data_IF_494736377152
#
_entry.id   IF_494736377152
#
_cell.length_a   1.000
_cell.length_b   1.000
_cell.length_c   1.000
_cell.angle_alpha   90.00
_cell.angle_beta   90.00
_cell.angle_gamma   90.00
#
_symmetry.space_group_name_H-M   'P 1'
#
loop_
_entity.id
_entity.type
_entity.pdbx_description
1 polymer ?
#
# COMPACT_ATOMS: atom_id res chain seq x y z
N UNK A 1 -17.79 -11.71 17.44
CA UNK A 1 -19.28 -12.07 16.54
C UNK A 1 -18.84 -12.93 15.91
N UNK A 2 -20.03 -13.71 15.76
CA UNK A 2 -19.13 -14.93 15.00
C UNK A 2 -19.44 -14.97 13.84
N UNK A 3 -18.56 -15.38 12.78
CA UNK A 3 -18.04 -14.96 11.52
C UNK A 3 -18.61 -16.54 10.86
N UNK A 4 -20.46 -15.84 10.81
CA UNK A 4 -21.46 -17.47 9.95
C UNK A 4 -20.74 -17.39 8.49
N UNK A 5 -20.07 -18.33 8.34
CA UNK A 5 -19.64 -18.83 6.74
C UNK A 5 -21.39 -18.68 6.30
N UNK A 6 -21.78 -18.15 5.29
CA UNK A 6 -23.27 -18.08 4.06
C UNK A 6 -23.50 -19.42 3.67
N UNK A 7 -23.98 -19.69 4.04
CA UNK A 7 -24.61 -21.33 2.92
C UNK A 7 -24.49 -21.01 1.12
N UNK A 8 -23.87 -21.95 0.70
CA UNK A 8 -23.16 -21.90 -1.35
C UNK A 8 -24.86 -21.47 -1.61
N UNK A 9 -25.95 -21.84 -1.39
CA UNK A 9 -27.18 -21.32 -1.67
C UNK A 9 -27.72 -19.97 -1.48
N UNK A 10 -27.28 -19.78 -0.18
CA UNK A 10 -27.40 -18.14 0.18
C UNK A 10 -26.53 -17.54 -0.45
N UNK A 11 -25.20 -17.75 -0.81
CA UNK A 11 -24.62 -16.97 -1.79
C UNK A 11 -25.08 -16.77 -3.14
N UNK A 12 -25.52 -18.05 -3.91
CA UNK A 12 -26.17 -17.49 -5.19
C UNK A 12 -27.32 -16.78 -5.26
N UNK A 13 -28.16 -17.21 -4.19
CA UNK A 13 -29.48 -16.15 -4.11
C UNK A 13 -29.03 -14.70 -4.22
N UNK A 14 -28.21 -14.02 -3.35
CA UNK A 14 -27.99 -12.45 -3.39
C UNK A 14 -27.36 -12.09 -4.23
N UNK A 15 -26.37 -13.28 -4.80
CA UNK A 15 -25.93 -12.87 -6.32
C UNK A 15 -27.06 -12.09 -7.29
N UNK A 16 -28.20 -13.39 -7.45
CA UNK A 16 -29.07 -13.10 -8.04
C UNK A 16 -30.17 -12.21 -7.97
N UNK A 17 -30.24 -11.97 -6.19
CA UNK A 17 -30.99 -10.56 -6.13
C UNK A 17 -30.11 -9.18 -6.31
N UNK A 18 -28.83 -8.99 -6.29
CA UNK A 18 -27.81 -7.99 -6.69
C UNK A 18 -27.74 -7.49 -8.02
N UNK A 19 -28.32 -8.42 -8.84
CA UNK A 19 -28.54 -8.16 -10.28
C UNK A 19 -29.74 -7.88 -10.87
N UNK A 20 -30.24 -8.09 -10.04
CA UNK A 20 -31.67 -7.45 -9.82
C UNK A 20 -31.52 -5.87 -9.44
N UNK A 21 -31.13 -5.97 -8.05
CA UNK A 21 -30.86 -4.81 -7.56
C UNK A 21 -30.49 -3.66 -8.31
N UNK A 22 -29.26 -3.81 -9.07
CA UNK A 22 -28.50 -3.15 -9.94
C UNK A 22 -28.94 -2.76 -11.38
N UNK A 23 -30.46 -3.07 -11.46
CA UNK A 23 -31.23 -2.74 -12.61
C UNK A 23 -32.53 -2.13 -11.88
N UNK A 24 -32.89 -2.62 -11.19
CA UNK A 24 -34.25 -1.78 -10.25
C UNK A 24 -34.00 -0.74 -9.46
N UNK A 25 -33.04 -0.67 -8.81
CA UNK A 25 -32.22 0.42 -7.86
C UNK A 25 -30.56 0.39 -7.90
N UNK A 26 -30.66 1.10 -8.94
CA UNK A 26 -29.04 1.15 -9.26
C UNK A 26 -28.31 2.08 -7.73
N UNK A 27 -27.17 2.32 -7.36
CA UNK A 27 -26.71 3.09 -6.44
C UNK A 27 -26.68 4.44 -7.35
N UNK A 28 -27.56 5.23 -6.52
CA UNK A 28 -27.41 6.62 -7.07
C UNK A 28 -25.68 7.11 -7.66
N UNK A 29 -25.53 8.02 -8.85
CA UNK A 29 -24.47 8.67 -9.03
C UNK A 29 -23.99 9.41 -8.16
N UNK A 30 -24.47 10.39 -7.19
CA UNK A 30 -24.29 11.56 -6.40
C UNK A 30 -24.10 10.42 -5.11
N UNK A 31 -24.21 9.19 -4.58
CA UNK A 31 -23.50 8.14 -3.81
C UNK A 31 -22.46 7.69 -4.16
N UNK A 32 -21.84 7.45 -5.26
CA UNK A 32 -20.59 7.09 -5.55
C UNK A 32 -19.46 8.48 -5.91
N UNK A 33 -19.53 9.71 -6.22
CA UNK A 33 -18.75 10.64 -5.81
C UNK A 33 -18.68 10.90 -4.85
N UNK A 34 -20.30 11.07 -3.67
CA UNK A 34 -19.44 11.20 -2.41
C UNK A 34 -18.70 10.28 -1.68
N UNK A 35 -18.70 9.04 -2.21
CA UNK A 35 -17.88 7.90 -2.00
C UNK A 35 -16.23 8.37 -2.21
N UNK A 36 -16.02 8.90 -3.34
CA UNK A 36 -14.78 8.91 -4.20
C UNK A 36 -14.39 10.04 -2.90
N UNK A 37 -15.33 11.37 -3.33
CA UNK A 37 -14.79 12.52 -2.40
C UNK A 37 -14.30 12.28 -1.37
N UNK A 38 -14.91 11.48 -0.26
CA UNK A 38 -14.22 11.35 0.94
C UNK A 38 -13.38 10.35 1.23
N UNK A 39 -13.02 9.55 -0.04
CA UNK A 39 -11.70 8.54 0.05
C UNK A 39 -10.55 9.80 0.05
N UNK A 40 -10.88 10.72 -1.13
CA UNK A 40 -9.83 12.11 -1.21
C UNK A 40 -9.55 12.79 0.21
N UNK A 41 -10.79 13.11 0.74
CA UNK A 41 -10.58 13.63 1.54
C UNK A 41 -9.68 12.64 3.01
N UNK A 42 -10.03 11.23 2.51
CA UNK A 42 -9.31 10.67 3.80
C UNK A 42 -7.68 10.89 3.88
N UNK A 43 -7.46 11.44 3.07
CA UNK A 43 -5.87 11.96 2.11
C UNK A 43 -5.34 13.39 2.25
N UNK A 44 -6.63 14.11 2.06
CA UNK A 44 -6.31 15.81 2.13
C UNK A 44 -4.91 16.65 2.38
N UNK A 45 -4.38 15.86 3.57
CA UNK A 45 -3.45 16.70 4.48
C UNK A 45 -2.08 15.82 3.67
N UNK A 46 -2.36 14.99 3.20
CA UNK A 46 -0.89 14.14 2.19
C UNK A 46 -0.54 14.34 1.17
N UNK A 47 0.65 14.68 0.75
CA UNK A 47 1.19 14.92 -0.61
C UNK A 47 0.94 13.99 -1.05
N UNK A 48 0.52 13.14 -2.44
CA UNK A 48 0.53 12.09 -3.27
C UNK A 48 2.00 12.17 -4.09
N UNK A 49 2.65 10.95 -3.49
CA UNK A 49 3.93 10.80 -5.06
C UNK A 49 3.40 10.03 -6.08
N UNK A 50 4.30 10.36 -7.11
CA UNK A 50 4.03 9.57 -8.20
C UNK A 50 4.96 8.51 -8.14
N UNK A 51 4.79 7.41 -9.09
CA UNK A 51 5.09 6.08 -9.31
C UNK A 51 6.48 6.24 -10.47
N UNK A 52 7.54 6.76 -10.22
CA UNK A 52 8.69 7.06 -11.11
C UNK A 52 9.00 5.98 -12.00
N UNK A 53 9.26 4.54 -11.11
CA UNK A 53 10.47 3.48 -12.17
C UNK A 53 9.35 2.30 -11.05
N UNK A 54 9.87 1.14 -12.01
CA UNK A 54 9.08 -0.16 -11.56
C UNK A 54 10.19 -1.08 -11.88
N UNK A 55 11.59 -1.64 -11.48
CA UNK A 55 12.14 -2.99 -12.14
C UNK A 55 11.95 -3.77 -11.86
N UNK A 56 11.93 -4.83 -12.42
CA UNK A 56 12.19 -5.89 -11.78
C UNK A 56 13.53 -6.42 -12.13
N UNK A 57 13.88 -7.16 -10.76
CA UNK A 57 15.36 -7.09 -10.58
C UNK A 57 15.29 -9.02 -10.49
N UNK A 58 15.52 -9.00 -12.45
CA UNK A 58 16.20 -10.65 -12.44
C UNK A 58 17.27 -11.09 -12.00
N UNK A 59 18.43 -10.31 -11.68
CA UNK A 59 19.50 -10.74 -11.20
C UNK A 59 20.42 -9.84 -10.13
N UNK A 60 20.59 -10.86 -9.29
CA UNK A 60 21.95 -10.91 -8.24
C UNK A 60 22.52 -9.52 -7.96
N UNK A 61 21.96 -8.94 -7.30
CA UNK A 61 22.80 -7.86 -6.57
C UNK A 61 23.07 -7.96 -4.61
N UNK A 62 23.96 -8.95 -5.21
CA UNK A 62 25.02 -9.28 -3.50
C UNK A 62 23.68 -9.23 -1.80
N UNK A 63 23.32 -10.33 -1.72
CA UNK A 63 23.19 -10.78 -0.27
C UNK A 63 22.97 -12.07 -0.08
N UNK A 64 23.99 -12.92 -0.03
CA UNK A 64 23.41 -14.58 0.18
C UNK A 64 22.74 -15.33 -0.27
N UNK A 65 22.96 -16.72 -0.55
CA UNK A 65 22.45 -17.51 -1.58
C UNK A 65 21.27 -18.10 -0.72
N UNK A 66 20.32 -17.54 -0.25
CA UNK A 66 18.95 -18.46 0.16
C UNK A 66 17.86 -18.00 -0.08
N UNK A 67 17.37 -18.53 -1.14
CA UNK A 67 15.54 -19.25 -1.30
C UNK A 67 15.24 -18.42 -2.56
N UNK A 68 14.08 -19.20 -3.33
CA UNK A 68 13.98 -18.64 -4.46
C UNK A 68 12.34 -17.37 -4.96
N UNK A 69 13.34 -16.37 -4.66
CA UNK A 69 12.13 -14.93 -4.32
C UNK A 69 12.49 -14.09 -5.63
N UNK A 70 11.40 -13.30 -6.42
CA UNK A 70 12.03 -12.27 -7.37
C UNK A 70 11.55 -11.41 -6.27
N UNK A 71 12.49 -10.15 -6.50
CA UNK A 71 13.06 -8.81 -5.89
C UNK A 71 12.19 -7.92 -7.14
N UNK A 72 11.91 -7.03 -6.85
CA UNK A 72 10.99 -5.82 -7.33
C UNK A 72 11.53 -4.43 -6.44
N UNK A 73 11.71 -3.50 -7.35
CA UNK A 73 11.88 -2.38 -6.94
C UNK A 73 11.15 -0.91 -7.68
N UNK A 74 10.41 -0.75 -6.71
CA UNK A 74 9.67 0.65 -6.48
C UNK A 74 10.18 2.00 -6.28
N UNK A 75 10.46 3.19 -7.20
CA UNK A 75 10.68 3.83 -6.70
C UNK A 75 9.59 5.24 -7.25
N UNK A 76 9.19 5.92 -6.17
CA UNK A 76 8.27 7.41 -5.46
C UNK A 76 8.90 8.42 -5.57
N UNK A 77 8.26 9.29 -6.46
CA UNK A 77 8.82 10.89 -6.32
C UNK A 77 8.19 12.10 -5.80
N UNK A 78 8.34 12.97 -5.17
CA UNK A 78 7.63 14.13 -4.91
C UNK A 78 8.43 15.61 -5.09
N UNK A 79 8.61 16.30 -5.98
CA UNK A 79 9.62 17.21 -5.38
C UNK A 79 11.06 17.11 -5.39
N UNK A 80 11.76 17.36 -4.00
CA UNK A 80 13.17 16.62 -3.46
C UNK A 80 12.96 15.55 -2.69
N UNK A 81 12.06 14.67 -2.77
CA UNK A 81 11.95 13.37 -1.66
C UNK A 81 11.36 12.45 -2.55
N UNK A 82 12.35 11.18 -2.48
CA UNK A 82 11.84 10.04 -3.12
C UNK A 82 11.72 9.23 -1.97
N UNK A 83 11.74 7.92 -2.62
CA UNK A 83 11.16 6.61 -1.65
C UNK A 83 11.23 5.45 -2.43
N UNK A 84 12.51 4.90 -2.47
CA UNK A 84 12.37 3.53 -3.09
C UNK A 84 12.40 2.43 -2.00
N UNK A 85 11.64 1.62 -2.72
CA UNK A 85 11.45 0.21 -1.74
C UNK A 85 11.73 -0.69 -2.83
N UNK A 86 12.06 -1.71 -2.04
CA UNK A 86 12.87 -3.24 -2.51
C UNK A 86 11.83 -4.04 -1.89
N UNK A 87 10.77 -4.95 -2.75
CA UNK A 87 10.33 -5.93 -1.98
C UNK A 87 10.54 -7.39 -2.62
N UNK A 88 10.87 -8.05 -1.69
CA UNK A 88 11.63 -9.47 -1.79
C UNK A 88 10.14 -10.59 -1.73
N UNK A 89 9.37 -11.17 -2.63
CA UNK A 89 8.60 -12.12 -1.78
C UNK A 89 8.89 -13.55 -1.45
N UNK A 90 8.66 -14.08 -0.68
CA UNK A 90 8.77 -15.19 0.21
C UNK A 90 7.70 -16.29 0.78
N UNK A 91 7.52 -17.14 -0.14
CA UNK A 91 6.43 -17.55 0.34
C UNK A 91 4.80 -16.89 0.34
N UNK A 92 4.16 -16.96 1.48
CA UNK A 92 2.79 -16.50 1.57
C UNK A 92 3.25 -14.67 1.62
N UNK A 93 4.55 -14.38 1.71
CA UNK A 93 4.81 -12.80 2.54
C UNK A 93 5.58 -12.15 1.77
N UNK A 94 5.57 -11.08 1.62
CA UNK A 94 7.46 -10.37 1.41
C UNK A 94 7.63 -9.51 2.37
N UNK A 95 9.12 -9.36 1.71
CA UNK A 95 9.72 -8.82 2.71
C UNK A 95 10.19 -7.38 2.16
N UNK A 96 9.56 -5.91 2.82
CA UNK A 96 9.66 -4.83 2.13
C UNK A 96 11.01 -3.78 3.00
N UNK A 97 12.00 -3.73 2.24
CA UNK A 97 13.15 -2.71 2.47
C UNK A 97 12.89 -1.59 1.81
N UNK A 98 12.61 -0.59 2.56
CA UNK A 98 12.94 1.17 1.65
C UNK A 98 14.18 2.05 2.43
N UNK A 99 14.13 3.14 1.57
CA UNK A 99 14.75 4.42 1.95
C UNK A 99 14.20 5.09 1.75
N UNK A 100 14.17 5.99 2.12
CA UNK A 100 13.52 7.38 2.35
C UNK A 100 14.76 8.82 2.15
N UNK A 101 14.58 8.89 0.92
CA UNK A 101 15.71 10.22 0.78
C UNK A 101 14.96 11.65 0.73
N UNK A 102 15.62 12.20 0.96
CA UNK A 102 15.16 13.76 1.24
C UNK A 102 16.26 14.97 0.61
N UNK A 103 16.14 15.24 -0.82
CA UNK A 103 17.05 15.79 -1.41
C UNK A 103 17.37 17.57 -0.66
N UNK A 104 15.78 18.19 -0.38
CA UNK A 104 15.98 19.67 0.97
C UNK A 104 16.60 19.34 1.79
N UNK A 105 16.99 18.20 2.24
CA UNK A 105 17.55 18.26 3.92
C UNK A 105 16.66 18.01 5.11
N UNK A 106 15.51 18.25 4.65
CA UNK A 106 14.39 18.10 6.12
C UNK A 106 14.95 17.49 7.03
N UNK A 107 14.96 17.32 8.31
CA UNK A 107 15.16 16.47 9.45
C UNK A 107 14.31 15.94 9.48
N UNK A 108 13.84 14.54 8.89
CA UNK A 108 13.00 13.12 9.12
C UNK A 108 13.35 12.71 10.27
N UNK A 109 13.63 13.28 11.48
CA UNK A 109 13.24 12.82 12.74
C UNK A 109 12.28 12.65 13.40
N UNK A 110 11.61 11.45 14.27
CA UNK A 110 10.79 11.21 14.85
C UNK A 110 9.74 11.02 13.78
N UNK A 111 9.88 10.86 12.04
CA UNK A 111 9.27 10.08 11.22
C UNK A 111 9.24 8.82 10.94
N UNK A 112 7.98 8.09 11.31
CA UNK A 112 7.33 6.93 11.06
C UNK A 112 6.87 6.70 9.87
N UNK A 113 7.09 5.26 9.31
CA UNK A 113 6.29 4.98 7.83
C UNK A 113 5.25 3.81 8.21
N UNK A 114 4.30 4.02 7.97
CA UNK A 114 3.45 2.76 7.84
C UNK A 114 3.02 2.24 6.44
N UNK A 115 3.36 1.09 6.41
CA UNK A 115 3.28 0.06 4.98
C UNK A 115 1.63 -0.20 5.26
N UNK A 116 0.39 0.20 4.41
CA UNK A 116 -0.67 -0.10 4.20
C UNK A 116 -0.72 -1.08 3.58
N UNK A 117 -1.59 -2.13 3.78
CA UNK A 117 -2.08 -3.11 2.99
C UNK A 117 -3.84 -3.07 2.45
N UNK A 118 -4.63 -3.55 1.86
CA UNK A 118 -5.84 -4.18 2.09
C UNK A 118 -6.25 -4.37 3.42
N UNK A 119 -5.70 -5.23 4.03
CA UNK A 119 -6.11 -6.05 5.01
C UNK A 119 -5.29 -5.94 6.37
N UNK A 120 -3.92 -4.95 6.36
CA UNK A 120 -3.25 -4.66 7.54
C UNK A 120 -3.04 -3.19 8.01
N UNK A 121 -2.42 -2.78 8.24
CA UNK A 121 -0.96 -1.09 8.53
C UNK A 121 -0.11 -1.59 9.67
N UNK A 122 1.26 -1.64 9.48
CA UNK A 122 2.32 -1.81 10.28
C UNK A 122 3.24 -0.46 10.00
N UNK A 123 3.31 -0.53 11.19
CA UNK A 123 3.75 1.21 11.43
C UNK A 123 5.60 0.59 12.31
N UNK A 124 6.42 1.16 11.32
CA UNK A 124 8.04 1.16 11.79
C UNK A 124 8.31 2.95 11.75
N UNK A 125 9.41 3.12 12.94
CA UNK A 125 10.64 3.90 13.00
C UNK A 125 11.38 3.76 11.86
N UNK A 126 11.69 5.66 11.42
CA UNK A 126 12.69 5.62 10.34
C UNK A 126 14.47 5.43 11.11
N UNK A 127 15.15 4.93 10.63
CA UNK A 127 16.27 4.75 10.98
C UNK A 127 17.29 5.21 9.85
N UNK A 128 17.40 6.66 9.90
CA UNK A 128 18.41 7.40 9.25
C UNK A 128 17.92 7.28 7.80
N UNK A 129 16.28 7.89 7.65
CA UNK A 129 15.80 7.31 6.01
C UNK A 129 15.53 6.06 6.12
N UNK A 130 16.28 4.58 6.68
CA UNK A 130 15.60 3.67 6.04
C UNK A 130 14.73 2.72 6.84
N UNK A 131 13.83 1.96 6.30
CA UNK A 131 13.10 1.40 7.15
C UNK A 131 12.34 -0.59 6.69
N UNK A 132 12.39 -0.72 7.17
CA UNK A 132 12.13 -2.55 7.19
C UNK A 132 10.57 -3.21 7.63
N UNK A 133 9.94 -3.66 6.44
CA UNK A 133 8.77 -4.19 7.45
C UNK A 133 8.54 -5.79 6.91
N UNK A 134 8.75 -6.80 8.05
CA UNK A 134 8.99 -7.65 7.09
C UNK A 134 7.13 -8.56 7.26
N UNK A 135 7.12 -9.34 6.32
CA UNK A 135 5.98 -10.20 6.62
C UNK A 135 5.04 -9.51 5.98
N UNK A 136 4.81 -8.88 4.88
CA UNK A 136 4.15 -7.91 4.52
C UNK A 136 2.82 -8.32 3.31
N UNK A 137 1.62 -8.56 4.00
CA UNK A 137 0.64 -9.76 2.91
C UNK A 137 0.88 -9.55 1.24
N UNK A 138 0.63 -10.45 0.45
CA UNK A 138 0.83 -10.15 -0.64
C UNK A 138 -0.30 -9.12 -1.81
N UNK A 139 -0.27 -8.57 -2.42
CA UNK A 139 -1.39 -7.84 -3.13
C UNK A 139 -0.93 -6.30 -2.84
N UNK A 140 -1.88 -5.33 -3.16
CA UNK A 140 -1.85 -4.15 -2.95
C UNK A 140 -1.44 -3.46 -1.83
N UNK A 141 -0.10 -2.68 -1.80
CA UNK A 141 0.06 -1.68 -0.38
C UNK A 141 0.19 -0.76 -0.98
N UNK A 142 0.26 0.61 0.06
CA UNK A 142 1.32 1.61 0.38
C UNK A 142 1.90 2.04 1.37
N UNK A 143 2.94 2.90 0.96
CA UNK A 143 3.93 3.56 2.00
C UNK A 143 3.10 5.25 2.41
N UNK A 144 2.86 5.28 3.44
CA UNK A 144 2.23 6.61 4.47
C UNK A 144 3.72 6.86 5.35
N UNK A 145 4.30 8.00 5.13
CA UNK A 145 5.47 8.78 5.73
C UNK A 145 4.57 9.54 6.82
N UNK A 146 4.53 9.46 7.92
CA UNK A 146 4.09 10.38 9.04
C UNK A 146 5.13 10.80 9.87
N UNK A 147 4.32 12.22 10.48
CA UNK A 147 5.73 12.68 11.36
C UNK A 147 4.37 13.88 12.72
N UNK A 148 4.70 13.27 13.59
CA UNK A 148 4.06 13.90 14.85
C UNK A 148 2.55 13.94 14.51
N UNK A 149 1.96 12.70 14.26
CA UNK A 149 0.51 12.71 13.90
C UNK A 149 0.01 12.85 12.52
N UNK A 150 1.21 13.57 11.64
CA UNK A 150 0.88 14.53 10.32
C UNK A 150 1.16 13.60 9.17
N UNK A 151 0.22 13.34 8.76
CA UNK A 151 0.50 12.52 6.98
C UNK A 151 1.38 13.63 6.32
N UNK A 152 2.55 13.17 5.91
CA UNK A 152 3.95 14.08 5.26
C UNK A 152 3.23 13.60 3.73
N UNK A 153 3.26 12.34 3.06
CA UNK A 153 3.51 11.88 2.04
C UNK A 153 2.92 10.56 1.76
N UNK A 154 2.49 10.10 0.89
CA UNK A 154 1.58 9.12 0.87
C UNK A 154 1.93 8.57 -0.73
N UNK A 155 2.36 6.97 -1.50
CA UNK A 155 2.66 6.57 -2.20
C UNK A 155 1.37 6.12 -3.08
N UNK A 156 1.36 6.33 -4.17
CA UNK A 156 -0.01 5.24 -4.63
C UNK A 156 0.06 3.76 -4.22
N UNK A 157 -1.11 3.26 -4.71
CA UNK A 157 -0.89 1.25 -4.15
C UNK A 157 0.21 1.07 -5.07
N UNK A 158 0.61 0.12 -4.86
CA UNK A 158 1.55 -0.84 -5.83
C UNK A 158 1.32 -2.23 -5.85
N UNK A 159 2.22 -2.93 -6.41
CA UNK A 159 1.79 -4.17 -6.36
C UNK A 159 2.87 -5.06 -5.41
N UNK A 160 2.43 -6.26 -4.32
CA UNK A 160 3.61 -6.24 -3.67
C UNK A 160 3.22 -8.32 -3.68
N UNK A 161 4.28 -8.29 -4.78
CA UNK A 161 4.16 -9.94 -5.65
C UNK A 161 3.57 -9.92 -7.18
#
# INVERSE_FOLDING_TARGET
MSDQELHPDDLELLDRLGRIAAVVDPVPDAVIELGRAAFELRHADAVVMTMADEAVSGAELRAVPDEQGSSRLHVFEHGEVSIEVEVTVRGEFARAVGIVDDGSGVDLSGAHVSVETTSSSTTVDLDGGRFTVERVPLGLARIVLERAGSRLLVTPWFDVG
#
